data_IF_435516459638
#
_entry.id   IF_435516459638
#
_cell.length_a   1.000
_cell.length_b   1.000
_cell.length_c   1.000
_cell.angle_alpha   90.00
_cell.angle_beta   90.00
_cell.angle_gamma   90.00
#
_symmetry.space_group_name_H-M   'P 1'
#
loop_
_entity.id
_entity.type
_entity.pdbx_description
1 polymer ?
#
# COMPACT_ATOMS: atom_id res chain seq x y z
N UNK A 1 -11.55 -20.60 0.82
CA UNK A 1 -10.44 -19.80 0.77
C UNK A 1 -9.80 -21.09 -0.46
N UNK A 2 -9.23 -21.04 -1.37
CA UNK A 2 -8.73 -21.86 -2.56
C UNK A 2 -7.56 -22.65 -1.79
N UNK A 3 -6.85 -23.83 -1.05
CA UNK A 3 -6.00 -24.08 -0.73
C UNK A 3 -4.85 -24.43 -1.67
N UNK A 4 -3.43 -24.10 -1.81
CA UNK A 4 -2.20 -24.59 -2.13
C UNK A 4 -1.96 -25.37 -1.63
N UNK A 5 -2.65 -27.25 -2.34
CA UNK A 5 -2.66 -27.88 -1.72
C UNK A 5 -1.13 -29.21 -1.23
N UNK A 6 -0.09 -28.52 -2.24
CA UNK A 6 1.12 -28.63 -2.34
C UNK A 6 1.68 -27.99 -0.87
N UNK A 7 1.43 -27.18 -0.23
CA UNK A 7 1.65 -26.35 0.66
C UNK A 7 1.53 -26.76 1.92
N UNK A 8 2.25 -27.22 2.99
CA UNK A 8 2.13 -27.32 4.55
C UNK A 8 2.12 -26.35 4.87
N UNK A 9 2.38 -24.95 4.69
CA UNK A 9 1.63 -23.58 5.38
C UNK A 9 0.82 -22.83 4.60
N UNK A 10 -0.40 -23.97 3.82
CA UNK A 10 -1.53 -23.25 3.48
C UNK A 10 -2.25 -22.93 4.57
N UNK A 11 -2.99 -22.05 4.73
CA UNK A 11 -4.08 -21.69 5.53
C UNK A 11 -4.80 -23.00 5.85
N UNK A 12 -5.80 -23.47 7.00
CA UNK A 12 -6.31 -24.16 7.32
C UNK A 12 -7.76 -24.28 6.37
N UNK A 13 -8.34 -25.64 6.10
CA UNK A 13 -9.50 -25.22 4.61
C UNK A 13 -10.40 -24.70 6.07
N UNK A 14 -10.94 -23.32 4.96
CA UNK A 14 -12.40 -22.70 5.22
C UNK A 14 -13.38 -22.60 4.41
N UNK A 15 -14.28 -22.67 4.31
CA UNK A 15 -15.10 -22.53 3.07
C UNK A 15 -15.30 -21.04 1.77
N UNK A 16 -15.66 -21.84 0.83
CA UNK A 16 -15.59 -20.46 0.00
C UNK A 16 -16.30 -19.92 0.24
N UNK A 17 -15.82 -18.46 -0.23
CA UNK A 17 -16.68 -17.59 0.54
C UNK A 17 -18.03 -17.33 -0.25
N UNK A 18 -19.54 -16.43 0.31
CA UNK A 18 -20.90 -17.37 -0.70
C UNK A 18 -21.61 -15.51 -0.15
N UNK A 19 -20.60 -14.64 0.21
CA UNK A 19 -21.30 -13.33 0.62
C UNK A 19 -21.38 -12.40 0.10
N UNK A 20 -22.04 -11.48 -0.27
CA UNK A 20 -21.43 -9.93 -1.09
C UNK A 20 -20.17 -9.05 -0.18
N UNK A 21 -19.26 -9.01 -1.21
CA UNK A 21 -18.27 -8.34 -0.62
C UNK A 21 -17.97 -6.91 -0.33
N UNK A 22 -19.26 -6.41 -0.09
CA UNK A 22 -19.75 -5.26 -0.22
C UNK A 22 -19.57 -4.10 -0.93
N UNK A 23 -19.00 -4.83 -2.62
CA UNK A 23 -19.16 -3.97 -3.42
C UNK A 23 -17.72 -2.53 -3.40
N UNK A 24 -18.08 -1.62 -4.18
CA UNK A 24 -17.47 -0.60 -4.27
C UNK A 24 -17.47 0.12 -2.46
N UNK A 25 -17.06 -0.02 -1.57
CA UNK A 25 -16.60 0.20 0.01
C UNK A 25 -15.90 2.08 -0.10
N UNK A 26 -15.56 2.45 -1.07
CA UNK A 26 -15.30 3.80 -0.95
C UNK A 26 -13.56 4.15 -1.26
N UNK A 27 -13.07 3.23 -0.97
CA UNK A 27 -11.52 3.01 -0.89
C UNK A 27 -11.19 3.03 -2.16
N UNK A 28 -10.36 3.72 -2.19
CA UNK A 28 -9.54 3.99 -3.82
C UNK A 28 -9.31 2.88 -4.43
N UNK A 29 -9.25 2.78 -5.59
CA UNK A 29 -8.43 1.67 -6.27
C UNK A 29 -9.64 -0.05 -6.03
N UNK A 30 -10.91 0.12 -5.03
CA UNK A 30 -11.48 -1.31 -4.70
C UNK A 30 -12.42 -1.42 -5.42
N UNK A 31 -12.97 -2.50 -6.20
CA UNK A 31 -14.61 -2.18 -6.84
C UNK A 31 -14.84 -2.97 -6.34
N UNK A 32 -16.23 -3.58 -6.48
CA UNK A 32 -16.55 -4.88 -6.21
C UNK A 32 -15.78 -6.08 -6.92
N UNK A 33 -15.17 -6.13 -8.37
CA UNK A 33 -14.40 -7.01 -8.81
C UNK A 33 -13.36 -6.79 -8.70
N UNK A 34 -12.29 -5.79 -8.76
CA UNK A 34 -10.51 -5.94 -8.80
C UNK A 34 -10.48 -4.82 -7.64
N UNK A 35 -9.36 -5.17 -7.08
CA UNK A 35 -8.32 -4.71 -6.35
C UNK A 35 -7.24 -4.06 -7.55
N UNK A 36 -7.51 -2.62 -7.62
CA UNK A 36 -6.26 -2.00 -8.52
C UNK A 36 -4.78 -1.89 -8.18
N UNK A 37 -3.45 -2.29 -8.13
CA UNK A 37 -2.40 -2.06 -7.99
C UNK A 37 -1.93 -1.69 -9.34
N UNK A 38 -0.94 0.02 -8.90
CA UNK A 38 0.27 0.68 -9.59
C UNK A 38 1.31 -0.11 -9.73
N UNK A 39 1.79 -0.55 -10.82
CA UNK A 39 3.61 -0.99 -11.46
C UNK A 39 4.12 0.37 -11.74
N UNK A 40 4.51 1.05 -10.89
CA UNK A 40 5.51 1.77 -10.91
C UNK A 40 7.02 1.70 -11.57
N UNK A 41 6.97 2.53 -12.58
CA UNK A 41 8.72 2.36 -13.26
C UNK A 41 8.89 3.67 -13.24
N UNK A 42 10.04 3.78 -12.63
CA UNK A 42 10.87 5.62 -12.61
C UNK A 42 11.59 5.93 -14.00
N UNK A 43 11.62 7.10 -14.30
CA UNK A 43 11.98 7.46 -15.41
C UNK A 43 13.51 6.98 -15.68
N UNK A 44 14.28 6.77 -15.03
CA UNK A 44 15.21 5.79 -15.81
C UNK A 44 15.82 3.92 -15.20
N UNK A 45 13.78 3.51 -15.30
CA UNK A 45 14.00 2.26 -15.15
C UNK A 45 14.36 1.73 -16.40
N UNK A 46 14.74 2.11 -17.94
CA UNK A 46 15.36 1.46 -18.55
C UNK A 46 16.73 2.42 -19.10
N UNK A 47 17.21 3.45 -18.22
CA UNK A 47 18.71 4.44 -18.58
C UNK A 47 19.90 2.95 -18.07
N UNK A 48 21.01 3.99 -18.06
CA UNK A 48 21.88 3.09 -17.83
C UNK A 48 22.42 2.43 -16.71
N UNK A 49 21.91 2.89 -16.04
CA UNK A 49 21.86 2.59 -14.65
C UNK A 49 21.06 0.95 -14.51
N UNK A 50 19.87 1.15 -14.72
CA UNK A 50 19.08 0.32 -14.83
C UNK A 50 19.87 -1.22 -15.55
N UNK A 51 20.31 -0.62 -16.89
CA UNK A 51 20.77 -1.46 -17.66
C UNK A 51 22.14 -2.24 -17.34
N UNK A 52 22.91 -1.76 -16.50
CA UNK A 52 23.98 -2.10 -15.69
C UNK A 52 23.69 -3.58 -14.76
N UNK A 53 23.31 -2.82 -13.57
CA UNK A 53 22.13 -3.96 -13.29
C UNK A 53 21.98 -5.10 -13.83
N UNK A 54 20.73 -4.54 -14.44
CA UNK A 54 20.07 -5.80 -15.28
C UNK A 54 21.17 -7.05 -15.69
N UNK A 55 22.07 -6.03 -16.29
CA UNK A 55 23.62 -7.43 -16.86
C UNK A 55 24.12 -8.16 -15.75
N UNK A 56 24.22 -7.18 -14.69
CA UNK A 56 24.85 -7.75 -13.79
C UNK A 56 24.12 -9.09 -12.83
N UNK A 57 22.35 -8.99 -12.78
CA UNK A 57 21.77 -9.52 -12.48
C UNK A 57 21.40 -10.79 -13.23
N UNK A 58 21.64 -10.33 -14.62
CA UNK A 58 21.75 -11.86 -15.25
C UNK A 58 23.05 -12.83 -15.20
N UNK A 59 24.28 -11.84 -15.26
CA UNK A 59 25.58 -12.43 -14.94
C UNK A 59 25.48 -13.78 -13.92
N UNK A 60 24.67 -12.98 -12.84
CA UNK A 60 24.75 -14.12 -11.67
C UNK A 60 23.02 -15.22 -11.52
N UNK A 61 23.11 -15.11 -12.88
CA UNK A 61 22.04 -16.14 -13.14
C UNK A 61 20.19 -15.71 -12.98
N UNK A 62 20.32 -14.49 -12.81
CA UNK A 62 18.79 -14.17 -12.14
C UNK A 62 18.26 -13.58 -13.37
N UNK A 63 16.71 -13.61 -13.57
CA UNK A 63 15.76 -13.09 -14.53
C UNK A 63 16.54 -11.17 -14.86
N UNK A 64 16.29 -11.08 -16.08
CA UNK A 64 15.94 -9.83 -16.81
C UNK A 64 15.03 -8.99 -15.97
N UNK A 65 15.22 -7.62 -16.21
CA UNK A 65 13.74 -6.92 -15.76
C UNK A 65 12.95 -7.33 -16.80
N UNK A 66 13.08 -7.63 -17.81
CA UNK A 66 11.87 -7.94 -18.80
C UNK A 66 11.22 -9.00 -18.50
N UNK A 67 12.33 -10.12 -17.80
CA UNK A 67 11.69 -11.72 -17.61
C UNK A 67 10.96 -11.58 -16.22
N UNK A 68 11.18 -10.75 -15.53
CA UNK A 68 10.40 -10.51 -14.14
C UNK A 68 9.64 -9.67 -14.30
N UNK A 69 9.13 -8.79 -15.47
CA UNK A 69 7.72 -7.97 -15.44
C UNK A 69 6.77 -9.82 -16.40
N UNK A 70 7.68 -10.16 -16.81
CA UNK A 70 6.88 -11.48 -17.90
C UNK A 70 6.24 -12.70 -16.31
N UNK A 71 7.44 -12.76 -15.96
CA UNK A 71 6.69 -13.83 -14.16
C UNK A 71 5.74 -12.64 -13.51
N UNK A 72 5.59 -11.96 -13.37
CA UNK A 72 4.47 -10.81 -12.64
C UNK A 72 3.50 -11.14 -13.81
N UNK A 73 3.60 -10.83 -15.17
CA UNK A 73 2.38 -11.01 -15.71
C UNK A 73 1.81 -12.54 -15.74
N UNK A 74 2.18 -13.91 -15.47
CA UNK A 74 2.34 -15.14 -15.41
C UNK A 74 1.47 -14.97 -13.94
N UNK A 75 2.23 -14.54 -13.31
CA UNK A 75 1.54 -15.27 -11.68
C UNK A 75 0.18 -14.63 -11.60
N UNK A 76 -0.24 -13.46 -11.69
CA UNK A 76 -1.43 -12.34 -11.23
C UNK A 76 -2.55 -13.31 -11.73
N UNK A 77 -2.36 -14.01 -13.17
CA UNK A 77 -3.89 -15.09 -13.41
C UNK A 77 -3.82 -16.04 -12.27
N UNK A 78 -2.60 -16.71 -12.15
CA UNK A 78 -2.39 -18.06 -11.03
C UNK A 78 -2.73 -17.24 -9.47
N UNK A 79 -2.32 -16.25 -9.01
CA UNK A 79 -2.57 -15.64 -7.85
C UNK A 79 -4.63 -15.62 -8.09
N UNK A 80 -4.75 -14.86 -8.54
CA UNK A 80 -6.47 -14.66 -8.63
C UNK A 80 -6.99 -15.55 -8.67
N UNK A 81 -6.71 -16.74 -9.48
CA UNK A 81 -7.46 -18.44 -9.64
C UNK A 81 -6.97 -18.86 -7.99
N UNK A 82 -6.10 -18.72 -7.51
CA UNK A 82 -5.50 -19.49 -6.27
C UNK A 82 -5.77 -18.68 -4.79
N UNK A 83 -6.19 -17.25 -4.88
CA UNK A 83 -6.12 -16.76 -3.97
C UNK A 83 -7.78 -16.26 -3.53
N UNK A 84 -8.48 -16.22 -2.10
CA UNK A 84 -9.38 -15.81 -2.20
C UNK A 84 -9.52 -14.41 -1.58
N UNK A 85 -10.23 -13.17 -2.67
CA UNK A 85 -9.96 -11.76 -1.80
C UNK A 85 -11.54 -11.35 -2.12
N UNK A 86 -12.19 -12.64 -1.32
CA UNK A 86 -13.90 -11.92 -1.20
C UNK A 86 -14.29 -11.76 -2.79
N UNK A 87 -14.14 -12.79 -3.73
CA UNK A 87 -14.40 -12.42 -5.21
C UNK A 87 -13.84 -11.48 -6.18
N UNK A 88 -13.01 -10.74 -5.37
CA UNK A 88 -11.96 -9.71 -6.32
C UNK A 88 -10.62 -10.50 -6.90
N UNK A 89 -10.02 -9.97 -7.85
CA UNK A 89 -9.23 -9.91 -8.59
C UNK A 89 -8.19 -8.81 -8.21
N UNK A 90 -7.10 -9.24 -8.27
CA UNK A 90 -6.42 -8.34 -8.68
C UNK A 90 -6.19 -7.91 -9.94
N UNK A 91 -6.00 -6.47 -10.43
CA UNK A 91 -5.00 -6.05 -11.32
C UNK A 91 -4.47 -4.97 -11.63
N UNK A 92 -3.28 -5.41 -12.11
CA UNK A 92 -2.14 -4.82 -12.09
C UNK A 92 -2.07 -3.54 -13.23
N UNK A 93 -1.74 -2.25 -12.93
CA UNK A 93 -1.49 -0.84 -14.03
C UNK A 93 -0.10 -0.29 -14.26
N UNK A 94 -0.18 -0.61 -15.26
CA UNK A 94 1.22 0.23 -15.28
C UNK A 94 1.30 1.96 -15.44
N UNK A 95 2.57 2.36 -14.73
CA UNK A 95 2.20 3.65 -14.02
C UNK A 95 3.92 4.24 -14.56
N UNK A 96 4.06 4.78 -15.31
CA UNK A 96 5.88 5.59 -16.19
C UNK A 96 5.65 7.00 -14.98
N UNK A 97 6.64 7.19 -13.86
CA UNK A 97 6.91 8.13 -12.74
C UNK A 97 7.61 9.16 -13.33
N UNK A 98 7.83 9.98 -13.16
CA UNK A 98 8.62 11.25 -13.63
C UNK A 98 10.28 11.36 -12.45
N UNK A 99 9.68 10.28 -11.27
CA UNK A 99 10.80 10.33 -10.10
C UNK A 99 11.82 9.30 -11.12
N UNK A 100 12.84 9.74 -10.39
CA UNK A 100 14.66 9.12 -10.61
C UNK A 100 14.70 7.86 -9.91
N UNK A 101 14.70 7.03 -9.94
CA UNK A 101 15.09 5.70 -9.00
C UNK A 101 17.02 5.62 -8.68
N UNK A 102 17.65 6.47 -9.42
CA UNK A 102 19.36 6.64 -9.18
C UNK A 102 18.94 7.48 -8.19
N UNK A 103 18.19 8.81 -8.38
CA UNK A 103 18.56 9.72 -7.51
C UNK A 103 17.84 9.42 -5.65
N UNK A 104 16.27 8.58 -5.83
CA UNK A 104 16.00 8.13 -4.95
C UNK A 104 16.49 6.67 -4.08
N UNK A 105 17.01 5.94 -4.53
CA UNK A 105 17.86 5.30 -3.89
C UNK A 105 19.37 5.77 -2.82
N UNK A 106 19.50 6.85 -3.10
CA UNK A 106 20.44 8.34 -2.36
C UNK A 106 19.08 9.04 -1.34
N UNK A 107 18.12 8.62 -1.55
CA UNK A 107 17.21 9.59 -0.49
C UNK A 107 16.99 10.82 -1.21
N UNK A 108 17.26 10.94 -2.12
CA UNK A 108 17.02 12.36 -2.85
C UNK A 108 15.73 12.15 -3.85
N UNK A 109 15.48 13.73 -5.02
CA UNK A 109 14.10 13.70 -5.72
C UNK A 109 12.47 13.62 -4.80
N UNK A 110 12.45 13.76 -3.77
CA UNK A 110 11.49 13.79 -2.69
C UNK A 110 9.89 14.47 -3.86
N UNK A 111 10.28 15.49 -4.72
CA UNK A 111 9.71 15.77 -5.12
C UNK A 111 8.80 15.21 -6.24
N UNK A 112 9.88 14.81 -7.29
CA UNK A 112 9.17 13.95 -8.24
C UNK A 112 8.57 12.66 -7.77
N UNK A 113 9.24 12.36 -6.74
CA UNK A 113 8.38 10.50 -6.28
C UNK A 113 7.25 11.47 -5.72
N UNK A 114 6.93 12.15 -4.79
CA UNK A 114 5.77 12.87 -4.35
C UNK A 114 4.73 13.08 -5.62
N UNK A 115 4.79 13.53 -6.66
CA UNK A 115 4.31 13.48 -8.29
C UNK A 115 4.01 12.34 -8.16
N UNK A 116 4.38 11.71 -8.54
CA UNK A 116 4.27 10.40 -8.87
C UNK A 116 3.51 9.94 -7.56
N UNK A 117 3.37 9.30 -6.82
CA UNK A 117 2.25 8.98 -5.62
C UNK A 117 0.97 10.15 -6.11
N UNK A 118 0.84 11.58 -6.08
CA UNK A 118 -0.21 12.04 -6.72
C UNK A 118 -1.02 11.69 -7.76
N UNK A 119 -0.02 11.36 -8.70
CA UNK A 119 -0.65 11.18 -10.47
C UNK A 119 -1.28 9.33 -9.90
N UNK A 120 -0.71 8.16 -9.56
CA UNK A 120 -0.97 7.23 -9.08
C UNK A 120 -2.45 7.21 -8.71
N UNK A 121 -2.67 7.97 -7.35
CA UNK A 121 -3.72 8.05 -6.54
C UNK A 121 -5.13 8.93 -6.98
N UNK A 122 -4.57 9.95 -8.13
CA UNK A 122 -5.61 10.59 -8.76
C UNK A 122 -5.88 10.09 -9.76
N UNK A 123 -5.32 9.76 -11.07
CA UNK A 123 -5.38 9.13 -12.39
C UNK A 123 -5.92 7.69 -12.21
N UNK A 124 -4.51 7.71 -11.63
CA UNK A 124 -4.60 5.67 -11.90
C UNK A 124 -5.55 4.97 -10.90
N UNK A 125 -5.95 5.75 -9.40
CA UNK A 125 -6.79 5.37 -8.44
C UNK A 125 -6.72 3.95 -7.98
N UNK A 126 -5.26 4.03 -7.95
CA UNK A 126 -4.79 2.44 -7.62
C UNK A 126 -5.02 2.16 -5.98
N UNK A 127 -5.36 1.12 -5.72
CA UNK A 127 -5.14 1.00 -4.15
C UNK A 127 -3.88 0.82 -3.30
N UNK A 128 -2.64 0.38 -4.20
CA UNK A 128 -1.79 -0.21 -3.46
C UNK A 128 -0.48 0.24 -5.19
N UNK A 129 0.93 0.58 -4.36
CA UNK A 129 1.81 0.52 -5.18
C UNK A 129 2.75 -0.83 -5.23
N UNK A 130 3.15 -1.40 -6.42
CA UNK A 130 4.59 -2.15 -6.46
C UNK A 130 5.73 -1.39 -7.21
N UNK A 131 6.48 -1.67 -6.92
CA UNK A 131 7.94 -1.14 -8.14
C UNK A 131 8.45 -1.92 -9.41
N UNK A 132 8.43 -2.13 -10.32
CA UNK A 132 9.38 -3.10 -10.88
C UNK A 132 10.60 -2.81 -10.82
N UNK A 133 11.48 -3.79 -10.33
CA UNK A 133 13.04 -4.16 -10.11
C UNK A 133 13.79 -3.28 -11.03
N UNK A 134 14.55 -2.29 -10.82
CA UNK A 134 15.99 -2.10 -11.14
C UNK A 134 16.59 -3.26 -10.86
N UNK A 135 16.40 -3.43 -9.49
CA UNK A 135 17.72 -3.90 -8.54
C UNK A 135 17.42 -5.80 -8.16
N UNK A 136 16.67 -6.06 -8.53
CA UNK A 136 15.95 -7.79 -8.56
C UNK A 136 15.70 -7.11 -6.78
N UNK A 137 14.71 -6.07 -6.90
CA UNK A 137 13.95 -6.07 -5.48
C UNK A 137 12.41 -5.11 -5.60
N UNK A 138 11.39 -5.55 -5.45
CA UNK A 138 10.29 -4.85 -5.85
C UNK A 138 10.12 -3.75 -4.09
N UNK A 139 11.08 -3.56 -3.40
CA UNK A 139 10.95 -2.39 -2.63
C UNK A 139 10.66 -0.98 -3.57
N UNK A 140 9.81 -0.33 -3.16
CA UNK A 140 9.78 1.15 -3.33
C UNK A 140 10.53 1.97 -2.96
N UNK A 141 11.13 3.16 -3.36
CA UNK A 141 12.28 4.08 -2.81
C UNK A 141 11.80 4.33 -1.09
N UNK A 142 12.81 5.32 -0.08
CA UNK A 142 11.93 6.16 0.77
C UNK A 142 11.18 7.10 0.56
N UNK A 143 11.88 7.96 -0.56
CA UNK A 143 11.16 9.10 -0.99
C UNK A 143 9.89 8.92 -1.42
N UNK A 144 9.60 7.94 -2.10
CA UNK A 144 8.06 7.39 -2.59
C UNK A 144 7.64 7.13 -1.59
N UNK A 145 7.97 6.50 -0.94
CA UNK A 145 7.51 5.74 0.40
C UNK A 145 7.01 6.50 1.31
N UNK A 146 7.46 7.75 1.65
CA UNK A 146 7.49 8.62 2.89
C UNK A 146 5.95 10.12 1.77
N UNK A 147 5.98 10.09 0.66
CA UNK A 147 4.81 10.29 -0.10
C UNK A 147 3.73 9.92 -0.14
N UNK A 148 3.76 8.19 -0.20
CA UNK A 148 2.78 7.60 -0.30
C UNK A 148 1.78 7.40 0.44
N UNK A 149 1.99 7.50 1.81
CA UNK A 149 1.04 7.43 2.88
C UNK A 149 0.16 9.02 2.50
N UNK A 150 0.70 10.05 1.86
CA UNK A 150 -0.42 11.39 2.31
C UNK A 150 -1.45 10.99 1.24
N UNK A 151 -1.30 9.97 0.38
CA UNK A 151 -2.46 9.63 -0.35
C UNK A 151 -2.98 8.30 -0.02
N UNK A 152 -2.40 7.56 0.39
CA UNK A 152 -3.29 6.49 1.54
C UNK A 152 -2.67 5.50 0.39
N UNK A 153 -1.94 5.13 -0.31
CA UNK A 153 -1.38 4.53 -1.26
C UNK A 153 -1.25 3.30 -0.26
N UNK A 154 -1.32 2.23 -0.49
CA UNK A 154 -1.12 1.09 0.26
C UNK A 154 0.78 0.30 -0.38
N UNK A 155 1.28 0.24 0.54
CA UNK A 155 3.09 -0.64 -0.34
C UNK A 155 3.03 -1.59 0.36
N UNK A 156 3.00 -3.19 0.20
CA UNK A 156 3.46 -3.86 0.61
C UNK A 156 4.90 -3.82 1.00
N UNK A 157 5.68 -3.83 0.20
CA UNK A 157 7.12 -3.53 0.22
C UNK A 157 7.60 -2.44 0.07
N UNK A 158 7.61 -1.64 1.08
CA UNK A 158 8.44 0.10 1.56
C UNK A 158 9.84 0.05 1.67
N UNK A 159 10.00 1.08 1.67
CA UNK A 159 11.94 1.35 1.59
C UNK A 159 12.63 0.40 2.75
N UNK A 160 13.58 0.07 1.79
CA UNK A 160 13.98 -1.02 2.83
C UNK A 160 15.12 -0.55 3.93
N UNK A 161 15.60 -1.67 5.07
CA UNK A 161 16.55 -1.12 5.85
C UNK A 161 16.38 -0.21 6.86
N UNK A 162 15.11 0.64 7.09
CA UNK A 162 14.50 1.73 7.75
C UNK A 162 14.27 0.86 9.36
N UNK A 163 14.00 1.69 10.51
CA UNK A 163 14.37 0.88 11.60
C UNK A 163 12.89 0.45 12.05
N UNK A 164 12.07 -0.33 13.15
CA UNK A 164 10.83 -0.38 12.99
C UNK A 164 9.99 0.90 13.27
N UNK A 165 10.60 2.13 14.23
CA UNK A 165 9.87 3.34 14.49
C UNK A 165 9.24 4.09 12.73
N UNK A 166 10.36 3.60 11.93
CA UNK A 166 9.65 4.58 10.63
C UNK A 166 8.86 4.02 10.44
N UNK A 167 8.01 2.36 10.11
CA UNK A 167 7.24 2.12 9.86
C UNK A 167 6.39 2.24 10.51
N UNK A 168 6.26 2.14 12.05
CA UNK A 168 4.96 2.57 13.10
C UNK A 168 4.50 4.49 12.27
N UNK A 169 5.79 5.20 11.83
CA UNK A 169 5.18 6.30 11.66
C UNK A 169 4.47 6.20 10.29
N UNK A 170 4.48 4.97 9.47
CA UNK A 170 3.77 5.03 8.23
C UNK A 170 2.90 3.95 7.99
N UNK A 171 2.55 3.53 9.57
CA UNK A 171 1.01 2.79 9.21
C UNK A 171 0.30 3.61 9.02
N UNK A 172 -1.26 2.81 7.95
CA UNK A 172 -1.10 1.15 8.20
C UNK A 172 -0.99 0.86 6.60
N UNK A 173 -0.18 2.02 5.85
CA UNK A 173 0.05 2.05 4.31
C UNK A 173 1.10 1.79 3.92
N UNK A 174 2.39 1.90 4.76
CA UNK A 174 4.18 0.95 4.34
C UNK A 174 3.90 0.19 4.96
N UNK A 175 4.53 -1.01 4.33
CA UNK A 175 5.12 -2.41 5.10
C UNK A 175 6.43 -3.13 4.84
N UNK A 176 6.79 -3.42 5.69
CA UNK A 176 8.62 -3.76 5.63
C UNK A 176 8.05 -5.11 4.62
N UNK A 177 9.39 -5.62 4.13
CA UNK A 177 9.92 -6.78 3.98
C UNK A 177 11.10 -7.38 4.18
N UNK A 178 11.45 -6.89 4.91
CA UNK A 178 12.73 -6.98 5.73
C UNK A 178 13.12 -6.29 7.22
N UNK A 179 11.76 -6.79 8.24
CA UNK A 179 12.35 -6.56 9.37
C UNK A 179 13.85 -6.60 10.09
N UNK A 180 14.49 -5.51 10.07
CA UNK A 180 15.99 -5.82 10.91
C UNK A 180 15.89 -5.91 12.30
N UNK A 181 14.38 -6.89 12.76
CA UNK A 181 14.63 -7.02 14.05
C UNK A 181 15.97 -7.43 14.72
N UNK A 182 17.06 -7.04 15.27
CA UNK A 182 18.48 -7.97 15.47
C UNK A 182 17.46 -8.46 17.11
N UNK A 183 16.12 -8.84 16.97
CA UNK A 183 15.52 -9.46 18.14
C UNK A 183 14.37 -10.17 18.29
N UNK A 184 14.17 -10.84 17.19
CA UNK A 184 12.72 -11.64 16.72
C UNK A 184 13.04 -13.41 16.67
N UNK A 185 13.39 -14.07 18.22
CA UNK A 185 13.47 -15.37 17.82
C UNK A 185 11.55 -15.94 17.64
N UNK A 186 11.72 -16.98 16.80
CA UNK A 186 10.63 -17.75 16.23
C UNK A 186 9.50 -17.75 16.88
N UNK A 187 9.24 -17.27 18.08
CA UNK A 187 8.08 -17.90 19.18
C UNK A 187 7.40 -16.89 19.65
N UNK A 188 7.06 -15.26 19.11
CA UNK A 188 6.09 -14.52 19.72
C UNK A 188 5.68 -14.30 18.42
N UNK A 189 5.08 -14.33 17.19
CA UNK A 189 3.76 -14.12 16.61
C UNK A 189 2.84 -13.77 17.06
N UNK A 190 2.23 -13.03 17.92
CA UNK A 190 0.81 -12.82 18.51
C UNK A 190 -0.25 -13.07 17.22
N UNK A 191 -0.85 -13.57 17.14
CA UNK A 191 -2.02 -13.61 15.89
C UNK A 191 -3.03 -12.64 15.82
N UNK A 192 -2.58 -11.04 15.91
CA UNK A 192 -3.83 -9.93 16.22
C UNK A 192 -3.44 -9.00 15.12
N UNK A 193 -2.75 -9.56 14.17
CA UNK A 193 -3.51 -8.20 12.48
C UNK A 193 -4.23 -8.84 11.64
N UNK A 194 -4.73 -9.91 12.31
CA UNK A 194 -6.35 -9.94 11.09
C UNK A 194 -7.72 -8.88 11.63
N UNK A 195 -7.30 -7.92 13.29
CA UNK A 195 -8.47 -7.62 13.18
C UNK A 195 -8.03 -6.11 13.30
N UNK A 196 -7.25 -5.22 12.57
CA UNK A 196 -7.22 -3.82 12.17
C UNK A 196 -7.67 -3.59 10.83
N UNK A 197 -8.58 -3.70 10.35
CA UNK A 197 -9.88 -3.84 9.36
C UNK A 197 -10.81 -3.26 9.90
N UNK A 198 -11.11 -1.56 9.54
CA UNK A 198 -12.93 -1.41 10.25
C UNK A 198 -13.42 -2.19 9.81
N UNK A 199 -14.11 -3.11 10.19
CA UNK A 199 -15.84 -3.46 9.86
C UNK A 199 -16.84 -2.05 10.15
N UNK A 200 -17.06 -1.83 9.04
CA UNK A 200 -18.62 -1.29 8.92
C UNK A 200 -19.38 -1.92 10.18
N UNK A 201 -20.09 -0.97 11.02
CA UNK A 201 -20.91 -1.14 11.66
C UNK A 201 -22.47 -2.21 11.10
N UNK A 202 -22.56 -3.24 11.79
CA UNK A 202 -23.80 -3.95 11.41
C UNK A 202 -24.89 -3.41 11.32
N UNK A 203 -25.91 -3.42 10.84
CA UNK A 203 -27.37 -2.58 10.20
C UNK A 203 -27.96 -3.21 11.58
N UNK A 204 -28.33 -2.23 12.18
CA UNK A 204 -29.15 -2.84 13.47
C UNK A 204 -30.01 -1.76 13.65
N UNK A 205 -30.92 -2.29 13.50
CA UNK A 205 -32.43 -1.29 13.41
C UNK A 205 -32.64 -0.39 14.10
N UNK A 206 -33.00 1.09 14.27
CA UNK A 206 -33.06 2.30 15.29
C UNK A 206 -34.67 2.34 15.65
N UNK A 207 -35.29 1.65 16.49
CA UNK A 207 -36.60 1.90 17.84
C UNK A 207 -36.30 3.20 18.08
N UNK A 208 -36.87 4.50 17.49
CA UNK A 208 -37.27 5.55 18.18
C UNK A 208 -37.78 4.80 19.29
N UNK A 209 -37.36 6.28 20.24
CA UNK A 209 -38.80 7.20 21.19
C UNK A 209 -37.96 8.69 20.85
N UNK A 210 -39.81 9.36 20.96
CA UNK A 210 -39.63 10.63 21.06
C UNK A 210 -38.84 11.23 22.45
N UNK A 211 -38.53 12.59 22.22
CA UNK A 211 -39.43 14.05 22.97
C UNK A 211 -38.24 15.32 22.68
N UNK A 212 -39.06 15.92 22.58
CA UNK A 212 -39.00 17.58 21.99
C UNK A 212 -38.76 18.63 23.02
N UNK A 213 -37.70 19.61 22.63
CA UNK A 213 -37.88 21.05 23.30
C UNK A 213 -36.81 21.51 24.06
N UNK A 214 -35.86 22.38 24.06
CA UNK A 214 -36.22 23.86 23.61
C UNK A 214 -34.38 24.44 23.46
N UNK A 215 -34.20 25.60 22.88
CA UNK A 215 -33.36 26.43 22.57
C UNK A 215 -32.69 27.26 23.98
N UNK A 216 -31.61 27.61 24.14
CA UNK A 216 -31.28 28.84 24.38
C UNK A 216 -29.51 29.02 24.16
N UNK A 217 -29.27 30.24 23.36
CA UNK A 217 -27.92 31.08 22.80
C UNK A 217 -26.83 30.78 23.37
N UNK A 218 -25.15 31.18 23.06
CA UNK A 218 -24.40 31.10 23.76
C UNK A 218 -23.43 31.96 24.10
N UNK A 219 -22.45 32.50 24.97
CA UNK A 219 -21.30 33.64 25.09
C UNK A 219 -20.32 33.26 24.81
N UNK A 220 -19.91 34.65 23.74
CA UNK A 220 -19.21 35.17 23.74
C UNK A 220 -18.15 35.71 24.31
N UNK A 221 -17.02 35.96 23.75
CA UNK A 221 -15.73 36.06 23.85
C UNK A 221 -15.45 37.72 24.25
N UNK A 222 -14.53 38.02 25.20
CA UNK A 222 -13.69 38.87 25.77
C UNK A 222 -12.84 39.73 24.62
N UNK A 223 -12.85 40.64 24.29
CA UNK A 223 -12.01 41.82 23.76
C UNK A 223 -11.51 42.68 24.71
N UNK A 224 -10.22 43.40 25.03
CA UNK A 224 -9.78 43.95 26.00
C UNK A 224 -8.31 44.34 25.57
N UNK A 225 -7.96 45.59 24.54
CA UNK A 225 -7.82 46.96 24.59
C UNK A 225 -6.23 47.14 24.94
N UNK A 226 -5.76 47.55 24.06
CA UNK A 226 -4.85 48.30 24.30
C UNK A 226 -3.82 49.55 24.61
N UNK A 227 -3.03 50.01 25.58
CA UNK A 227 -2.68 51.22 26.13
C UNK A 227 -1.03 51.56 26.02
N UNK A 228 -0.71 52.52 25.65
CA UNK A 228 0.35 53.23 25.07
C UNK A 228 1.08 53.67 25.87
N UNK A 229 2.73 54.04 25.72
CA UNK A 229 4.20 54.84 26.09
C UNK A 229 4.27 55.32 27.47
N UNK A 230 5.05 54.76 27.80
CA UNK A 230 6.09 55.75 28.70
C UNK A 230 7.37 55.61 28.69
#
# INVERSE_FOLDING_TARGET
MRQLQFSQYAAPCVAAYSGNNGGSNGVRGITGDTITIAVRATSDASGPNAQALDKLNQQAGNPSNAEQRQILDALVPYFNKNFELFGRQVKLVDFNGQGNGTSEAQSQGQDAACADADAIASSVKAFGVIELPASNSMYVSQPFAECAKRYGLYLPLGAPYFPELWYQRWDPYVWAGTHLSASASPTTWPNTSASAWPTAPPSGRATRPTRWRTASSPPTSPTTTATSAA
#
